data_IF_051939770550
#
_entry.id   IF_051939770550
#
_cell.length_a   1.000
_cell.length_b   1.000
_cell.length_c   1.000
_cell.angle_alpha   90.00
_cell.angle_beta   90.00
_cell.angle_gamma   90.00
#
_symmetry.space_group_name_H-M   'P 1'
#
loop_
_entity.id
_entity.type
_entity.pdbx_description
1 polymer ?
#
# COMPACT_ATOMS: atom_id res chain seq x y z
N UNK A 1 5.50 13.55 -0.12
CA UNK A 1 5.22 12.63 -0.02
C UNK A 1 6.27 11.58 -0.76
N UNK A 2 6.11 11.48 -1.85
CA UNK A 2 7.65 10.58 -2.77
C UNK A 2 8.77 11.32 -1.60
N UNK A 3 9.42 13.00 -1.38
CA UNK A 3 10.63 13.17 -0.87
C UNK A 3 10.44 12.52 0.86
N UNK A 4 9.60 12.40 1.11
CA UNK A 4 9.15 11.83 2.66
C UNK A 4 9.25 10.16 2.63
N UNK A 5 8.98 9.49 1.69
CA UNK A 5 9.30 8.23 1.64
C UNK A 5 10.84 8.34 1.30
N UNK A 6 11.39 8.83 0.65
CA UNK A 6 13.13 8.96 0.18
C UNK A 6 13.75 9.01 1.33
N UNK A 7 13.04 10.02 2.04
CA UNK A 7 14.05 10.57 3.50
C UNK A 7 13.98 9.59 4.39
N UNK A 8 12.54 8.65 4.55
CA UNK A 8 12.75 7.68 5.42
C UNK A 8 13.25 6.33 4.84
N UNK A 9 13.90 6.43 3.68
CA UNK A 9 14.84 5.11 3.81
C UNK A 9 14.13 4.11 2.61
N UNK A 10 13.16 4.46 2.05
CA UNK A 10 12.05 3.68 1.26
C UNK A 10 12.80 3.83 -0.40
N UNK A 11 13.24 2.87 -0.98
CA UNK A 11 13.55 2.26 -2.30
C UNK A 11 12.42 2.64 -3.19
N UNK A 12 11.85 4.15 -4.03
CA UNK A 12 11.02 3.87 -4.69
C UNK A 12 11.21 4.11 -6.30
N UNK A 13 12.60 3.46 -7.02
CA UNK A 13 12.81 2.72 -7.91
C UNK A 13 11.95 2.01 -8.88
N UNK A 14 11.39 0.80 -8.14
CA UNK A 14 10.69 0.27 -8.42
C UNK A 14 8.88 -0.02 -8.31
N UNK A 15 8.58 0.68 -7.19
CA UNK A 15 7.43 0.96 -6.90
C UNK A 15 6.84 2.39 -6.83
N UNK A 16 7.21 3.28 -7.48
CA UNK A 16 6.05 4.63 -8.09
C UNK A 16 6.72 4.46 -9.36
N UNK A 17 5.78 5.17 -10.12
CA UNK A 17 6.17 6.38 -11.14
C UNK A 17 4.92 7.02 -11.54
N UNK A 18 5.27 8.74 -12.34
CA UNK A 18 4.11 9.45 -12.56
C UNK A 18 3.52 9.50 -13.86
N UNK A 19 2.13 9.14 -13.17
CA UNK A 19 0.88 9.24 -14.18
C UNK A 19 1.55 10.21 -15.57
N UNK A 20 1.53 10.04 -16.47
CA UNK A 20 1.99 10.98 -17.67
C UNK A 20 0.63 11.97 -18.24
N UNK A 21 -0.64 11.32 -17.72
CA UNK A 21 -1.70 12.97 -17.70
C UNK A 21 -1.72 13.36 -17.16
N UNK A 22 -1.48 13.12 -15.65
CA UNK A 22 -1.73 14.03 -14.44
C UNK A 22 -0.65 14.77 -13.88
N UNK A 23 0.80 14.41 -14.45
CA UNK A 23 1.93 14.63 -13.98
C UNK A 23 2.04 14.22 -12.50
N UNK A 24 0.92 13.53 -11.91
CA UNK A 24 1.07 13.25 -10.60
C UNK A 24 2.08 11.82 -10.40
N UNK A 25 3.05 11.89 -8.98
CA UNK A 25 3.69 10.55 -8.46
C UNK A 25 1.96 9.46 -7.65
N UNK A 26 2.46 8.37 -8.72
CA UNK A 26 1.87 6.94 -7.85
C UNK A 26 2.82 6.04 -7.10
N UNK A 27 2.52 5.90 -5.89
CA UNK A 27 3.09 4.67 -4.91
C UNK A 27 1.89 3.37 -4.94
N UNK A 28 2.85 2.38 -5.45
CA UNK A 28 2.68 0.93 -4.61
C UNK A 28 3.03 0.83 -3.63
N UNK A 29 2.04 0.83 -2.59
CA UNK A 29 2.53 1.02 -1.19
C UNK A 29 2.53 -0.98 -0.50
N UNK A 30 1.69 -1.33 -1.38
CA UNK A 30 1.40 -3.02 -1.15
C UNK A 30 3.21 -3.31 -1.67
N UNK A 31 3.65 -3.04 -2.73
CA UNK A 31 4.83 -3.60 -3.31
C UNK A 31 5.87 -2.95 -2.73
N UNK A 32 5.89 -2.06 -1.97
CA UNK A 32 7.04 -1.10 -1.03
C UNK A 32 6.61 -1.72 0.33
N UNK A 33 5.60 -2.44 0.49
CA UNK A 33 5.54 -3.17 1.74
C UNK A 33 6.47 -4.74 1.86
N UNK A 34 6.10 -5.07 0.58
CA UNK A 34 6.43 -6.62 0.29
C UNK A 34 7.70 -6.25 0.33
N UNK A 35 8.64 -5.66 -0.76
CA UNK A 35 9.99 -5.29 -0.59
C UNK A 35 10.82 -5.18 1.11
N UNK A 36 9.96 -4.49 1.62
CA UNK A 36 10.75 -4.64 2.92
C UNK A 36 10.75 -5.50 3.85
N UNK A 37 9.22 -6.45 3.51
CA UNK A 37 9.84 -7.61 4.10
C UNK A 37 10.39 -8.77 3.83
N UNK A 38 10.81 -8.91 2.59
CA UNK A 38 12.22 -9.56 2.20
C UNK A 38 13.01 -9.01 2.56
N UNK A 39 13.43 -7.41 2.74
CA UNK A 39 14.36 -7.04 3.31
C UNK A 39 14.86 -7.53 4.72
N UNK A 40 13.76 -7.44 5.65
CA UNK A 40 13.92 -8.01 7.04
C UNK A 40 14.02 -9.36 7.28
N UNK A 41 14.00 -10.32 6.34
CA UNK A 41 14.06 -11.95 6.19
C UNK A 41 12.99 -12.33 5.99
N UNK A 42 12.02 -11.93 5.72
CA UNK A 42 10.44 -12.72 5.23
C UNK A 42 11.20 -13.57 3.71
N UNK A 43 10.52 -15.03 3.83
CA UNK A 43 11.03 -15.88 2.74
C UNK A 43 9.54 -15.15 1.79
N UNK A 44 9.96 -14.57 0.12
CA UNK A 44 8.89 -14.45 -0.58
C UNK A 44 7.71 -15.26 -0.89
N UNK A 45 8.26 -16.69 -0.58
CA UNK A 45 6.95 -17.23 -0.73
C UNK A 45 6.03 -17.76 0.65
N UNK A 46 6.43 -16.75 1.51
CA UNK A 46 5.42 -16.74 2.98
C UNK A 46 4.82 -15.29 3.13
N UNK A 47 4.95 -14.70 1.67
CA UNK A 47 3.88 -13.41 1.32
C UNK A 47 2.83 -13.37 0.31
N UNK A 48 2.01 -13.19 0.83
CA UNK A 48 0.62 -13.15 -0.28
C UNK A 48 0.25 -11.62 -0.53
N UNK A 49 0.06 -11.40 -1.56
CA UNK A 49 -0.24 -9.79 -2.14
C UNK A 49 -1.50 -10.15 -2.37
N UNK A 50 -2.81 -9.01 -1.62
CA UNK A 50 -4.44 -9.24 -2.58
C UNK A 50 -3.79 -8.72 -3.32
N UNK A 51 -5.53 -9.06 -4.70
CA UNK A 51 -4.95 -8.21 -6.02
C UNK A 51 -5.99 -6.89 -5.14
N UNK A 52 -6.95 -6.72 -4.14
CA UNK A 52 -7.95 -5.81 -4.14
C UNK A 52 -7.66 -4.36 -3.55
N UNK A 53 -8.11 -3.08 -4.48
CA UNK A 53 -7.67 -1.75 -4.04
C UNK A 53 -9.29 -1.35 -3.23
N UNK A 54 -8.82 -0.99 -2.20
CA UNK A 54 -9.69 0.10 -1.38
C UNK A 54 -10.40 1.15 -2.08
N UNK A 55 -9.68 1.67 -2.81
CA UNK A 55 -10.25 3.29 -4.40
C UNK A 55 -11.11 2.27 -4.92
N UNK A 56 -10.88 1.44 -5.64
CA UNK A 56 -11.43 0.52 -6.64
C UNK A 56 -12.58 -0.39 -6.35
N UNK A 57 -12.65 -1.07 -4.81
CA UNK A 57 -13.49 -1.98 -4.64
C UNK A 57 -14.40 -1.30 -3.74
N UNK A 58 -15.41 -0.37 -4.53
CA UNK A 58 -16.07 0.31 -3.75
C UNK A 58 -17.43 -0.42 -2.46
N UNK A 59 -17.97 -1.22 -3.16
CA UNK A 59 -18.70 -2.09 -3.07
C UNK A 59 -18.32 -2.81 -1.26
N UNK A 60 -16.88 -2.99 -1.02
CA UNK A 60 -16.30 -3.56 -0.31
C UNK A 60 -15.35 -2.61 0.88
N UNK A 61 -14.90 -1.83 0.63
CA UNK A 61 -14.06 -0.75 1.73
C UNK A 61 -14.50 0.27 1.54
N UNK A 62 -14.21 1.45 2.93
CA UNK A 62 -14.30 2.67 2.78
C UNK A 62 -12.30 2.93 2.15
N UNK A 63 -12.88 3.98 1.63
CA UNK A 63 -11.29 4.46 1.53
C UNK A 63 -11.10 6.27 1.24
N UNK A 64 -10.45 6.58 2.12
CA UNK A 64 -9.98 8.05 2.29
C UNK A 64 -9.82 8.75 1.30
N UNK A 65 -8.96 8.02 0.32
CA UNK A 65 -8.84 8.61 -1.01
C UNK A 65 -10.28 9.18 -1.78
N UNK A 66 -10.54 8.40 -1.35
CA UNK A 66 -12.54 8.14 -2.63
C UNK A 66 -13.59 9.28 -2.00
N UNK A 67 -13.44 9.47 -0.29
CA UNK A 67 -14.60 9.61 0.59
C UNK A 67 -13.86 10.77 1.25
N UNK A 68 -12.46 11.12 1.01
CA UNK A 68 -11.96 12.19 1.45
C UNK A 68 -12.16 12.33 3.67
N UNK A 69 -12.25 13.18 4.38
CA UNK A 69 -12.16 12.95 5.56
C UNK A 69 -13.18 12.30 6.24
N UNK A 70 -14.62 12.36 5.82
CA UNK A 70 -15.48 11.38 6.19
C UNK A 70 -15.63 10.15 6.19
N UNK A 71 -14.56 9.60 5.08
CA UNK A 71 -14.71 8.29 5.10
C UNK A 71 -14.33 7.17 6.57
N UNK A 72 -15.28 6.08 6.37
CA UNK A 72 -15.04 4.95 7.59
C UNK A 72 -13.75 4.50 7.47
N UNK A 73 -13.53 3.70 8.71
CA UNK A 73 -12.31 2.67 8.95
C UNK A 73 -12.62 1.02 8.88
N UNK A 74 -12.14 0.48 7.85
CA UNK A 74 -11.79 -0.92 8.24
C UNK A 74 -10.70 -1.23 9.91
N UNK A 75 -10.98 -2.91 10.02
CA UNK A 75 -10.11 -3.23 10.72
C UNK A 75 -9.84 -4.56 10.61
N UNK A 76 -8.26 -4.62 10.61
CA UNK A 76 -7.79 -5.90 10.43
C UNK A 76 -7.58 -6.42 11.89
N UNK A 77 -7.92 -8.09 12.04
CA UNK A 77 -7.26 -8.61 13.55
C UNK A 77 -7.01 -10.15 13.17
N UNK A 78 -6.28 -10.50 13.92
CA UNK A 78 -5.45 -11.61 13.76
C UNK A 78 -5.53 -11.84 15.53
N UNK A 79 -5.55 -13.44 15.77
CA UNK A 79 -5.95 -13.90 17.09
C UNK A 79 -5.92 -15.15 17.05
N UNK A 80 -4.54 -16.10 17.79
CA UNK A 80 -4.50 -18.00 17.92
C UNK A 80 -5.86 -17.87 18.73
N UNK A 81 -6.24 -18.59 18.22
CA UNK A 81 -6.70 -19.88 18.85
C UNK A 81 -6.44 -20.66 19.44
N UNK A 82 -6.74 -21.36 20.65
CA UNK A 82 -6.40 -22.33 21.67
C UNK A 82 -7.15 -23.34 21.31
#
# INVERSE_FOLDING_TARGET
LIAQFNDAGFDLSTTSFVNEKTKKWHIDLKQLSYNELVRLGVQPQQIEITTLCTFDERELFFSARRQTIVSGRMLSGIKLID
#
